data_IF_242960208385
#
_entry.id   IF_242960208385
#
_cell.length_a   1.000
_cell.length_b   1.000
_cell.length_c   1.000
_cell.angle_alpha   90.00
_cell.angle_beta   90.00
_cell.angle_gamma   90.00
#
_symmetry.space_group_name_H-M   'P 1'
#
loop_
_entity.id
_entity.type
_entity.pdbx_description
1 polymer ?
#
# COMPACT_ATOMS: atom_id res chain seq x y z
N UNK A 1 -15.67 3.12 -12.01
CA UNK A 1 -14.76 3.84 -11.48
C UNK A 1 -13.59 3.44 -10.81
N UNK A 2 -13.78 2.32 -9.83
CA UNK A 2 -12.71 1.32 -8.74
C UNK A 2 -11.78 0.62 -9.81
N UNK A 3 -12.64 -0.20 -11.25
CA UNK A 3 -12.06 -0.69 -11.58
C UNK A 3 -10.86 -0.45 -12.79
N UNK A 4 -10.93 1.34 -12.70
CA UNK A 4 -9.57 1.79 -13.47
C UNK A 4 -8.44 2.09 -12.54
N UNK A 5 -9.05 2.05 -11.13
CA UNK A 5 -7.63 2.46 -10.40
C UNK A 5 -7.03 1.24 -9.56
N UNK A 6 -7.63 -0.12 -9.87
CA UNK A 6 -7.16 -1.07 -9.00
C UNK A 6 -6.99 -2.18 -10.18
N UNK A 7 -5.16 -2.58 -10.41
CA UNK A 7 -4.73 -3.49 -11.42
C UNK A 7 -5.52 -4.60 -11.22
N UNK A 8 -5.26 -5.28 -10.21
CA UNK A 8 -5.84 -6.28 -10.03
C UNK A 8 -7.23 -7.00 -10.74
N UNK A 9 -8.26 -6.00 -10.97
CA UNK A 9 -9.53 -5.99 -11.05
C UNK A 9 -9.50 -6.53 -12.28
N UNK A 10 -10.16 -7.52 -12.85
CA UNK A 10 -11.45 -8.15 -13.99
C UNK A 10 -11.73 -7.18 -14.95
N UNK A 11 -11.16 -6.78 -15.73
CA UNK A 11 -11.65 -6.32 -16.85
C UNK A 11 -13.04 -6.27 -18.20
N UNK A 12 -12.76 -7.50 -18.52
CA UNK A 12 -13.99 -8.36 -19.14
C UNK A 12 -14.77 -9.14 -18.56
N UNK A 13 -14.88 -8.82 -17.39
CA UNK A 13 -15.81 -10.30 -16.67
C UNK A 13 -16.57 -9.26 -15.50
N UNK A 14 -17.70 -9.99 -15.26
CA UNK A 14 -18.36 -9.08 -14.16
C UNK A 14 -17.24 -9.95 -12.62
N UNK A 15 -17.03 -8.91 -11.87
CA UNK A 15 -16.76 -9.57 -10.47
C UNK A 15 -18.05 -9.40 -9.11
N UNK A 16 -18.35 -9.73 -7.80
CA UNK A 16 -18.99 -9.32 -7.48
C UNK A 16 -18.84 -8.66 -6.33
N UNK A 17 -19.62 -8.08 -5.34
CA UNK A 17 -18.89 -6.31 -4.82
C UNK A 17 -18.22 -7.47 -3.45
N UNK A 18 -18.25 -8.49 -3.17
CA UNK A 18 -17.08 -8.54 -2.19
C UNK A 18 -15.64 -9.18 -2.88
N UNK A 19 -15.87 -9.49 -4.02
CA UNK A 19 -14.62 -9.91 -4.67
C UNK A 19 -13.94 -8.66 -5.14
N UNK A 20 -15.02 -7.57 -5.43
CA UNK A 20 -14.59 -6.07 -5.86
C UNK A 20 -13.31 -5.37 -4.73
N UNK A 21 -14.32 -5.98 -3.23
CA UNK A 21 -13.48 -5.25 -2.04
C UNK A 21 -12.51 -5.77 -1.62
N UNK A 22 -12.40 -7.56 -1.81
CA UNK A 22 -11.02 -7.87 -1.15
C UNK A 22 -9.49 -7.02 -2.18
N UNK A 23 -10.23 -7.32 -3.83
CA UNK A 23 -9.23 -6.47 -4.41
C UNK A 23 -8.83 -5.36 -4.64
N UNK A 24 -9.51 -4.35 -3.84
CA UNK A 24 -9.36 -2.99 -3.30
C UNK A 24 -8.49 -2.64 -1.74
N UNK A 25 -8.48 -4.19 -1.16
CA UNK A 25 -7.94 -4.28 -0.02
C UNK A 25 -6.76 -4.53 -0.05
N UNK A 26 -6.66 -5.79 -0.69
CA UNK A 26 -5.14 -6.03 -1.35
C UNK A 26 -4.32 -4.79 -1.69
N UNK A 27 -5.10 -4.25 -3.11
CA UNK A 27 -4.24 -3.00 -3.28
C UNK A 27 -3.68 -1.96 -2.79
N UNK A 28 -4.79 -1.66 -1.64
CA UNK A 28 -4.35 -0.48 -1.11
C UNK A 28 -3.33 -0.78 0.48
N UNK A 29 -3.48 -2.31 0.49
CA UNK A 29 -2.14 -3.01 1.40
C UNK A 29 -1.05 -2.92 0.78
N UNK A 30 -0.69 -3.52 -0.47
CA UNK A 30 0.41 -3.60 -1.08
C UNK A 30 1.16 -2.19 -1.32
N UNK A 31 -0.01 -1.16 -1.83
CA UNK A 31 0.65 0.41 -1.92
C UNK A 31 1.28 0.87 -0.73
N UNK A 32 0.49 0.71 0.67
CA UNK A 32 1.14 1.29 1.64
C UNK A 32 2.25 0.36 2.33
N UNK A 33 2.68 -1.09 1.59
CA UNK A 33 3.74 -1.15 2.28
C UNK A 33 4.85 -0.85 1.55
N UNK A 34 4.58 -0.82 -0.19
CA UNK A 34 5.90 -0.20 -0.91
C UNK A 34 5.98 1.53 -0.31
N UNK A 35 5.39 2.46 -0.47
CA UNK A 35 4.99 3.77 0.05
C UNK A 35 6.11 3.64 1.53
N UNK A 36 6.06 2.57 2.28
CA UNK A 36 6.51 2.61 3.97
C UNK A 36 7.99 2.32 3.63
N UNK A 37 8.14 1.35 2.58
CA UNK A 37 9.62 1.02 2.35
C UNK A 37 10.45 2.47 1.67
N UNK A 38 9.71 3.46 1.20
CA UNK A 38 10.50 4.62 0.51
C UNK A 38 10.75 4.33 -0.72
N UNK A 39 11.15 5.01 -1.61
CA UNK A 39 12.48 4.68 -2.56
C UNK A 39 13.91 4.26 -1.53
N UNK A 40 13.95 3.00 -2.42
CA UNK A 40 16.04 3.03 -2.40
C UNK A 40 16.43 4.16 -2.39
N UNK A 41 16.71 5.00 -1.32
CA UNK A 41 17.59 6.17 -0.91
C UNK A 41 18.81 5.90 -2.10
N UNK A 42 19.01 7.13 -2.44
CA UNK A 42 20.34 6.50 -3.59
C UNK A 42 21.40 6.86 -2.52
N UNK A 43 22.41 6.26 -2.14
CA UNK A 43 23.60 6.14 -1.02
C UNK A 43 23.94 7.17 -1.14
N UNK A 44 23.71 8.48 -0.69
CA UNK A 44 23.91 9.89 -0.70
C UNK A 44 25.06 9.94 0.84
N UNK A 45 26.25 9.48 0.58
CA UNK A 45 27.23 9.69 2.21
C UNK A 45 27.07 10.91 3.12
N UNK A 46 26.36 10.66 4.08
CA UNK A 46 26.17 11.68 5.37
C UNK A 46 25.43 11.06 5.87
N UNK A 47 26.06 10.32 7.16
CA UNK A 47 25.89 10.17 8.32
C UNK A 47 24.43 11.11 8.86
N UNK A 48 23.85 9.83 9.31
CA UNK A 48 23.06 9.66 10.80
C UNK A 48 21.65 8.55 10.89
N UNK A 49 21.89 8.00 12.02
CA UNK A 49 21.05 6.57 12.24
C UNK A 49 19.71 6.56 11.85
N UNK A 50 19.38 5.90 11.21
CA UNK A 50 18.14 4.55 10.92
C UNK A 50 17.12 4.83 12.01
N UNK A 51 16.22 6.33 12.11
CA UNK A 51 14.98 5.75 12.61
C UNK A 51 14.41 4.83 12.08
N UNK A 52 14.53 3.59 13.00
CA UNK A 52 13.14 2.39 12.83
C UNK A 52 12.17 2.66 12.54
N UNK A 53 11.94 2.27 11.08
CA UNK A 53 10.37 2.43 10.58
C UNK A 53 9.00 2.55 11.52
N UNK A 54 8.95 2.86 12.04
CA UNK A 54 8.04 3.25 13.36
C UNK A 54 6.92 2.80 12.55
N UNK A 55 6.40 1.33 12.16
CA UNK A 55 4.69 1.35 12.17
C UNK A 55 3.79 2.18 11.88
N UNK A 56 3.09 3.21 10.96
CA UNK A 56 2.23 4.05 10.97
C UNK A 56 0.90 3.64 11.57
N UNK A 57 0.95 2.25 11.59
CA UNK A 57 -0.07 1.20 11.96
C UNK A 57 -0.70 1.41 13.18
N UNK A 58 -0.20 1.93 14.04
CA UNK A 58 -0.40 1.88 15.76
C UNK A 58 -1.45 3.06 16.15
N UNK A 59 -1.63 4.38 14.85
CA UNK A 59 -2.47 5.26 15.22
C UNK A 59 -3.63 5.19 14.69
N UNK A 60 -4.07 4.16 14.07
CA UNK A 60 -5.45 3.94 13.83
C UNK A 60 -5.89 2.98 14.76
N UNK A 61 -5.50 2.18 15.45
CA UNK A 61 -6.07 1.16 16.76
C UNK A 61 -6.17 1.78 17.90
N UNK A 62 -6.11 2.64 18.15
CA UNK A 62 -5.88 3.47 19.37
C UNK A 62 -6.79 4.93 19.84
N UNK A 63 -8.09 4.53 19.05
CA UNK A 63 -9.00 5.16 19.54
C UNK A 63 -10.49 5.20 19.85
#
# INVERSE_FOLDING_TARGET
>A
RLRALVPTLPRHRRVSKVELLQHVIDYIWDLQLELQCGPPRPAAAGDSPEAPCIPAADRILCR
#
